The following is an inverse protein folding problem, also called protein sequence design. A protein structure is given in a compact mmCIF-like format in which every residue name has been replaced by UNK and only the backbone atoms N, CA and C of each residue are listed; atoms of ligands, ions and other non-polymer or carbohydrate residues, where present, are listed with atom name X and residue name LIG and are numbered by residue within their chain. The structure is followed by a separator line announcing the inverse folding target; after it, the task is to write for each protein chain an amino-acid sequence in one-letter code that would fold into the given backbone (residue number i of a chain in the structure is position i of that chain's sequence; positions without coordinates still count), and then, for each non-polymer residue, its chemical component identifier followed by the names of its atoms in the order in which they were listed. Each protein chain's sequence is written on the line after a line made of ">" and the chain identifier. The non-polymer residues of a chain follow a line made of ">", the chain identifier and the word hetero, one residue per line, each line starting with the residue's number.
data_IF_270047104336
#
_entry.id   IF_270047104336
#
_cell.length_a   1.000
_cell.length_b   1.000
_cell.length_c   1.000
_cell.angle_alpha   90.00
_cell.angle_beta   90.00
_cell.angle_gamma   90.00
#
_symmetry.space_group_name_H-M   'P 1'
#
loop_
_entity.id
_entity.type
_entity.pdbx_description
1 polymer ?
#
# COMPACT_ATOMS: atom_id res chain seq x y z
N UNK A 1 31.80 22.78 14.09
CA UNK A 1 30.85 22.30 14.73
C UNK A 1 29.49 22.58 14.08
N UNK A 2 29.64 23.65 13.65
CA UNK A 2 28.47 24.50 12.99
C UNK A 2 28.07 24.04 11.64
N UNK A 3 29.14 23.32 10.36
CA UNK A 3 29.40 23.04 9.52
C UNK A 3 29.00 22.02 9.23
N UNK A 4 29.10 20.41 10.47
CA UNK A 4 28.47 19.52 10.05
C UNK A 4 27.27 19.15 10.91
N UNK A 5 26.45 20.44 11.53
CA UNK A 5 25.03 20.48 12.22
C UNK A 5 24.13 20.70 10.89
N UNK A 6 25.08 21.47 9.93
CA UNK A 6 24.48 22.55 8.37
C UNK A 6 24.17 20.94 7.63
N UNK A 7 25.39 20.19 7.50
CA UNK A 7 25.13 19.21 6.23
C UNK A 7 24.70 17.89 6.71
N UNK A 8 24.26 17.76 8.43
CA UNK A 8 23.26 16.85 9.15
C UNK A 8 22.09 17.22 9.03
N UNK A 9 21.03 18.14 8.39
CA UNK A 9 20.56 18.90 8.78
C UNK A 9 20.30 19.06 7.01
N UNK A 10 21.01 19.00 5.92
CA UNK A 10 20.43 18.52 4.44
C UNK A 10 20.18 17.25 3.97
N UNK A 11 21.50 16.70 4.86
CA UNK A 11 21.31 15.12 4.55
C UNK A 11 19.74 14.54 4.92
N UNK A 12 19.46 14.92 6.41
CA UNK A 12 17.96 14.63 6.84
C UNK A 12 17.16 15.14 5.89
N UNK A 13 16.79 16.48 5.64
CA UNK A 13 16.18 16.66 4.96
C UNK A 13 16.17 16.12 3.11
N UNK A 14 17.05 15.40 3.04
CA UNK A 14 16.91 14.79 1.23
C UNK A 14 16.49 13.89 1.29
N UNK A 15 16.93 12.98 2.62
CA UNK A 15 16.24 11.58 2.96
C UNK A 15 15.23 11.62 2.92
N UNK A 16 14.46 12.18 3.98
CA UNK A 16 12.83 12.66 4.07
C UNK A 16 12.17 13.09 2.74
N UNK A 17 12.67 13.94 2.20
CA UNK A 17 12.21 14.21 0.82
C UNK A 17 12.35 12.87 0.29
N UNK A 18 13.46 11.99 -0.20
CA UNK A 18 13.32 10.85 -1.14
C UNK A 18 12.67 9.65 -0.78
N UNK A 19 12.08 9.59 0.72
CA UNK A 19 11.53 8.87 1.19
C UNK A 19 9.78 9.24 1.67
N UNK A 20 9.77 10.44 1.82
CA UNK A 20 8.07 10.61 2.35
C UNK A 20 7.63 11.26 1.30
N UNK A 21 8.14 11.94 0.50
CA UNK A 21 7.36 12.87 -0.72
C UNK A 21 7.54 11.65 -2.00
N UNK A 22 8.73 11.47 -2.40
CA UNK A 22 9.34 11.19 -3.68
C UNK A 22 8.68 9.41 -3.96
N UNK A 23 8.98 8.69 -2.74
CA UNK A 23 8.28 7.03 -2.76
C UNK A 23 6.79 7.45 -2.78
N UNK A 24 6.61 7.94 -1.41
CA UNK A 24 4.85 8.19 -1.71
C UNK A 24 4.44 8.80 -2.86
N UNK A 25 4.67 9.67 -3.76
CA UNK A 25 4.24 9.82 -4.80
C UNK A 25 4.66 8.86 -5.59
N UNK A 26 5.68 7.52 -5.71
CA UNK A 26 5.72 6.45 -6.43
C UNK A 26 4.18 5.49 -6.35
N UNK A 27 4.24 5.07 -4.71
CA UNK A 27 2.71 4.58 -3.99
C UNK A 27 1.87 4.49 -4.93
N UNK A 28 1.53 6.38 -5.33
CA UNK A 28 0.26 6.78 -5.30
C UNK A 28 -0.24 6.42 -6.60
N UNK A 29 1.08 6.89 -7.61
CA UNK A 29 0.71 6.05 -9.05
C UNK A 29 0.67 4.79 -9.09
N UNK A 30 0.93 3.92 -8.27
CA UNK A 30 1.25 2.58 -8.91
C UNK A 30 -0.66 2.47 -7.77
N UNK A 31 -1.01 2.47 -6.91
CA UNK A 31 -2.06 2.59 -6.49
C UNK A 31 -3.53 3.36 -8.05
N UNK A 32 -3.07 4.10 -8.09
CA UNK A 32 -4.05 4.70 -9.11
C UNK A 32 -4.17 3.33 -10.48
N UNK A 33 -3.04 3.18 -10.62
CA UNK A 33 -3.31 2.18 -12.06
C UNK A 33 -3.54 1.11 -11.78
N UNK A 34 -3.30 0.74 -10.74
CA UNK A 34 -3.81 -0.85 -10.33
C UNK A 34 -5.04 -0.49 -9.44
N UNK A 35 -4.84 -0.57 -8.36
CA UNK A 35 -6.57 -0.06 -7.37
C UNK A 35 -7.22 0.37 -7.56
N UNK A 36 -7.31 1.65 -8.10
CA UNK A 36 -8.65 2.34 -8.80
C UNK A 36 -9.20 2.38 -9.35
N UNK A 37 -7.71 1.86 -10.58
CA UNK A 37 -8.72 1.73 -12.06
C UNK A 37 -9.42 0.33 -12.50
N UNK A 38 -8.62 -0.81 -11.30
CA UNK A 38 -8.99 -1.80 -11.18
C UNK A 38 -10.43 -1.98 -10.35
N UNK A 39 -11.21 -1.05 -8.98
CA UNK A 39 -12.28 -1.05 -8.72
C UNK A 39 -12.76 -0.06 -9.26
N UNK A 40 -13.12 0.65 -10.43
CA UNK A 40 -13.88 1.29 -11.20
C UNK A 40 -14.13 0.23 -11.87
N UNK A 41 -13.64 -0.51 -12.58
CA UNK A 41 -13.64 -1.46 -13.72
C UNK A 41 -15.05 -2.43 -12.81
N UNK A 42 -14.69 -2.94 -11.99
CA UNK A 42 -15.20 -3.79 -11.09
C UNK A 42 -16.62 -3.09 -10.61
N UNK A 43 -17.14 -1.80 -10.82
CA UNK A 43 -17.78 -1.49 -10.38
C UNK A 43 -18.48 -1.14 -11.77
N UNK A 44 -18.07 -0.71 -12.74
CA UNK A 44 -19.05 -1.17 -14.64
C UNK A 44 -19.11 -2.70 -14.38
N UNK A 45 -18.70 -3.51 -14.03
CA UNK A 45 -18.79 -5.13 -13.94
C UNK A 45 -20.17 -4.97 -13.35
N UNK A 46 -20.43 -4.40 -12.19
CA UNK A 46 -21.71 -4.62 -11.26
C UNK A 46 -22.27 -4.19 -11.77
N UNK A 47 -22.31 -2.67 -12.86
CA UNK A 47 -23.56 -2.10 -13.09
C UNK A 47 -24.50 -2.85 -14.53
N UNK A 48 -23.44 -3.56 -15.24
CA UNK A 48 -23.80 -4.56 -16.66
C UNK A 48 -24.42 -5.94 -15.43
N UNK A 49 -24.21 -6.06 -15.09
CA UNK A 49 -24.33 -7.44 -14.25
C UNK A 49 -23.25 -8.64 -14.77
N UNK A 50 -22.77 -9.11 -13.52
CA UNK A 50 -21.97 -10.04 -13.15
C UNK A 50 -21.97 -11.42 -13.54
N UNK A 51 -23.46 -11.32 -13.90
CA UNK A 51 -24.06 -12.86 -14.53
C UNK A 51 -23.61 -13.04 -15.96
N UNK A 52 -23.62 -11.81 -16.84
CA UNK A 52 -23.66 -11.73 -18.49
C UNK A 52 -22.23 -11.91 -18.74
N UNK A 53 -21.14 -12.81 -19.40
CA UNK A 53 -20.26 -13.28 -19.81
C UNK A 53 -19.50 -11.88 -19.84
N UNK A 54 -19.42 -10.96 -20.35
CA UNK A 54 -18.80 -10.02 -20.44
C UNK A 54 -18.62 -9.20 -18.98
N UNK A 55 -20.18 -8.89 -18.34
CA UNK A 55 -20.14 -8.32 -16.95
C UNK A 55 -18.81 -9.18 -16.29
N UNK A 56 -19.11 -10.53 -16.43
CA UNK A 56 -17.75 -11.47 -15.86
C UNK A 56 -16.28 -11.42 -16.03
N UNK A 57 -15.84 -11.15 -17.19
CA UNK A 57 -14.75 -10.72 -17.69
C UNK A 57 -14.39 -9.42 -17.12
N UNK A 58 -15.16 -8.20 -16.92
CA UNK A 58 -14.82 -7.32 -16.52
C UNK A 58 -14.49 -7.43 -15.25
N UNK A 59 -15.41 -8.09 -14.11
CA UNK A 59 -15.13 -8.24 -13.03
C UNK A 59 -13.61 -9.06 -12.69
N UNK A 60 -13.72 -9.94 -13.44
CA UNK A 60 -12.11 -10.87 -13.59
C UNK A 60 -10.79 -9.92 -13.52
N UNK A 61 -10.90 -8.61 -14.95
CA UNK A 61 -9.57 -7.63 -15.49
C UNK A 61 -9.81 -6.84 -13.91
N UNK A 62 -10.65 -6.13 -13.39
CA UNK A 62 -10.55 -5.57 -12.06
C UNK A 62 -10.25 -5.73 -10.38
N UNK A 63 -10.48 -7.72 -10.72
CA UNK A 63 -9.90 -8.29 -9.51
C UNK A 63 -8.44 -8.38 -9.34
N UNK A 64 -7.98 -9.02 -10.64
CA UNK A 64 -6.62 -9.16 -11.46
C UNK A 64 -5.71 -7.76 -10.89
N UNK A 65 -6.67 -6.43 -11.23
CA UNK A 65 -5.73 -5.15 -11.03
C UNK A 65 -5.86 -4.89 -9.88
N UNK A 66 -6.54 -5.43 -8.96
CA UNK A 66 -6.89 -5.03 -7.41
C UNK A 66 -5.52 -5.39 -6.92
N UNK A 67 -5.47 -7.12 -7.22
CA UNK A 67 -4.37 -7.78 -6.56
C UNK A 67 -3.04 -7.28 -6.73
N UNK A 68 -2.82 -6.63 -7.89
CA UNK A 68 -1.41 -6.75 -8.43
C UNK A 68 -1.14 -5.06 -7.52
N UNK A 69 -2.23 -4.25 -7.08
CA UNK A 69 -2.02 -3.20 -6.02
C UNK A 69 -0.76 -3.35 -5.44
N UNK A 70 0.15 -4.18 -5.11
CA UNK A 70 1.45 -4.35 -4.60
C UNK A 70 2.35 -4.39 -5.40
N UNK A 71 2.07 -4.62 -6.44
CA UNK A 71 3.56 -4.96 -7.36
C UNK A 71 3.52 -3.36 -8.70
N UNK A 72 2.31 -3.00 -8.46
CA UNK A 72 1.86 -1.71 -8.67
C UNK A 72 2.69 -0.45 -7.97
N UNK A 73 2.65 -0.36 -6.46
CA UNK A 73 3.10 0.30 -5.88
C UNK A 73 4.84 -0.06 -6.30
N UNK A 74 4.92 -1.17 -5.87
CA UNK A 74 7.14 -2.00 -6.06
C UNK A 74 7.34 -0.93 -7.67
N UNK A 75 6.74 -0.88 -8.46
CA UNK A 75 7.01 -0.34 -10.01
C UNK A 75 7.06 1.19 -9.76
N UNK A 76 6.19 1.58 -8.84
CA UNK A 76 5.74 3.26 -8.85
C UNK A 76 7.02 3.94 -7.89
N UNK A 77 7.72 3.10 -7.02
CA UNK A 77 8.16 3.55 -6.07
C UNK A 77 9.92 3.48 -6.51
N UNK A 78 10.54 1.96 -7.55
CA UNK A 78 11.39 1.86 -7.58
C UNK A 78 11.77 3.08 -8.69
N UNK A 79 10.57 3.43 -9.75
CA UNK A 79 10.70 4.38 -11.11
C UNK A 79 11.02 5.56 -10.28
N UNK A 80 10.68 6.18 -9.27
CA UNK A 80 10.91 7.77 -8.43
C UNK A 80 11.68 7.72 -8.03
N UNK A 81 12.40 6.90 -7.01
CA UNK A 81 13.55 6.54 -6.45
C UNK A 81 14.91 6.33 -7.74
N UNK A 82 14.11 6.29 -8.73
CA UNK A 82 15.23 6.02 -10.17
C UNK A 82 15.98 4.56 -10.22
N UNK A 83 15.28 3.51 -9.45
CA UNK A 83 15.41 2.35 -9.71
C UNK A 83 15.50 2.30 -11.74
N UNK A 84 16.79 1.22 -11.78
CA UNK A 84 17.17 0.91 -13.27
C UNK A 84 17.43 -0.58 -13.76
N UNK A 85 16.69 -1.06 -14.61
CA UNK A 85 16.78 -2.30 -15.47
C UNK A 85 15.92 -3.45 -14.09
N UNK A 86 16.74 -4.67 -14.33
CA UNK A 86 16.48 -5.30 -13.69
C UNK A 86 15.89 -5.20 -11.42
N UNK A 87 16.44 -4.15 -11.53
CA UNK A 87 15.66 -3.94 -9.72
C UNK A 87 14.65 -3.00 -10.00
N UNK A 88 13.72 -2.24 -11.15
CA UNK A 88 12.81 -1.94 -11.25
C UNK A 88 11.94 -2.56 -11.72
N UNK A 89 12.10 -4.30 -12.43
CA UNK A 89 11.25 -5.07 -12.66
C UNK A 89 11.01 -5.89 -11.65
N UNK A 90 11.98 -6.23 -10.53
CA UNK A 90 12.24 -7.04 -9.56
C UNK A 90 11.22 -6.59 -8.38
N UNK A 91 11.10 -4.96 -8.45
CA UNK A 91 10.33 -4.56 -7.24
C UNK A 91 9.29 -4.59 -7.39
N UNK A 92 8.60 -5.21 -8.90
CA UNK A 92 7.18 -5.52 -8.81
C UNK A 92 6.79 -6.94 -8.13
N UNK A 93 7.46 -7.86 -7.87
CA UNK A 93 7.89 -8.73 -7.18
C UNK A 93 7.78 -8.46 -5.57
N UNK A 94 8.58 -8.14 -5.48
CA UNK A 94 8.88 -7.01 -4.07
C UNK A 94 7.79 -6.56 -3.22
N UNK A 95 6.99 -5.37 -4.26
CA UNK A 95 6.09 -5.06 -3.72
C UNK A 95 4.64 -5.84 -3.22
N UNK A 96 4.14 -6.87 -4.50
CA UNK A 96 3.71 -8.52 -3.94
C UNK A 96 3.85 -9.23 -3.22
N UNK A 97 5.04 -9.06 -2.69
CA UNK A 97 5.55 -10.24 -1.37
C UNK A 97 5.29 -9.18 -0.49
N UNK A 98 5.47 -7.82 -0.09
CA UNK A 98 5.08 -6.70 0.87
C UNK A 98 3.41 -6.74 0.57
N UNK A 99 2.89 -6.87 -0.10
CA UNK A 99 1.18 -6.98 0.16
C UNK A 99 0.88 -7.92 0.84
N UNK A 100 1.04 -9.13 0.77
CA UNK A 100 0.60 -9.93 1.31
C UNK A 100 1.35 -10.73 2.74
N UNK A 101 2.84 -10.89 2.25
CA UNK A 101 3.75 -11.68 3.37
C UNK A 101 3.36 -10.76 5.23
N UNK A 102 3.62 -9.60 5.24
CA UNK A 102 3.46 -9.08 6.50
C UNK A 102 2.09 -9.18 7.02
N UNK A 103 1.20 -9.09 6.27
CA UNK A 103 -0.12 -8.86 7.09
C UNK A 103 -0.40 -10.87 7.47
N UNK A 104 0.05 -11.74 6.47
CA UNK A 104 -0.20 -13.40 6.65
C UNK A 104 0.80 -13.52 8.22
N UNK A 105 1.96 -13.20 8.47
CA UNK A 105 3.20 -12.84 9.47
C UNK A 105 2.29 -12.42 10.65
N UNK A 106 1.65 -11.50 10.45
CA UNK A 106 0.65 -10.63 11.75
C UNK A 106 -0.64 -11.75 12.38
N UNK A 107 -0.98 -12.42 10.55
CA UNK A 107 -2.35 -13.08 11.53
C UNK A 107 -2.20 -14.54 12.31
N UNK A 108 -0.57 -15.18 11.88
CA UNK A 108 0.00 -15.94 12.48
C UNK A 108 0.42 -15.72 14.11
N UNK A 109 0.89 -14.76 14.51
CA UNK A 109 1.46 -14.34 15.13
C UNK A 109 0.71 -13.94 16.18
N UNK A 110 -0.88 -13.38 15.86
CA UNK A 110 -2.31 -12.74 16.27
C UNK A 110 -2.89 -14.16 17.09
N UNK A 111 -2.72 -15.17 16.10
CA UNK A 111 -3.43 -16.37 16.84
C UNK A 111 -3.21 -17.01 17.40
N UNK A 112 -4.21 -18.25 18.36
CA UNK A 112 -3.81 -18.88 19.16
C UNK A 112 -2.76 -20.35 18.75
N UNK A 113 -2.05 -20.41 17.51
CA UNK A 113 -1.29 -21.44 16.40
C UNK A 113 0.08 -20.98 16.90
N UNK A 114 1.13 -22.19 16.99
CA UNK A 114 2.53 -22.26 16.93
C UNK A 114 2.80 -21.72 15.37
N UNK A 115 3.92 -20.20 16.26
CA UNK A 115 4.27 -19.99 14.82
C UNK A 115 5.11 -20.82 14.17
N UNK A 116 4.81 -20.81 13.02
CA UNK A 116 5.50 -21.74 11.82
C UNK A 116 5.81 -21.17 10.28
N UNK A 117 6.17 -20.85 9.41
CA UNK A 117 7.06 -20.84 8.02
C UNK A 117 5.41 -21.11 7.40
N UNK A 118 5.44 -22.95 7.79
CA UNK A 118 4.46 -23.45 6.89
C UNK A 118 2.83 -22.85 7.04
N UNK A 119 2.78 -22.31 8.45
CA UNK A 119 1.46 -21.43 8.79
C UNK A 119 1.60 -20.24 8.16
N UNK A 120 2.39 -19.37 8.05
CA UNK A 120 2.60 -18.18 7.05
C UNK A 120 2.62 -18.42 5.26
N UNK A 121 2.45 -19.39 4.73
CA UNK A 121 2.85 -20.05 3.79
C UNK A 121 1.18 -19.98 3.18
N UNK A 122 0.50 -20.76 4.41
CA UNK A 122 -0.84 -21.00 4.41
C UNK A 122 -1.97 -19.79 4.06
N UNK A 123 -1.60 -18.83 4.70
CA UNK A 123 -2.08 -17.71 5.47
C UNK A 123 -1.99 -16.74 4.16
N UNK A 124 -0.79 -16.68 2.97
CA UNK A 124 -0.68 -15.86 2.26
C UNK A 124 -1.29 -16.89 0.57
N UNK A 125 -2.89 -16.36 0.28
CA UNK A 125 -3.66 -16.76 -0.40
C UNK A 125 -4.23 -15.84 -1.27
N UNK A 126 -2.87 -15.79 -2.38
CA UNK A 126 -2.67 -14.95 -3.65
C UNK A 126 -4.14 -15.58 -4.75
N UNK A 127 -4.51 -16.12 -4.33
CA UNK A 127 -5.24 -17.57 -5.46
C UNK A 127 -6.95 -17.04 -5.24
N UNK A 128 -6.76 -16.85 -3.53
CA UNK A 128 -8.27 -16.16 -3.10
C UNK A 128 -8.46 -15.11 -3.09
N UNK A 129 -7.37 -14.58 -3.15
CA UNK A 129 -7.36 -12.70 -3.31
C UNK A 129 -8.11 -12.45 -5.01
N UNK A 130 -7.18 -13.12 -5.92
CA UNK A 130 -7.70 -13.26 -7.28
C UNK A 130 -9.19 -13.06 -7.01
N UNK A 131 -9.78 -14.12 -6.51
CA UNK A 131 -11.24 -14.59 -6.55
C UNK A 131 -11.98 -13.47 -6.36
N UNK A 132 -11.82 -12.86 -5.03
CA UNK A 132 -12.18 -12.14 -4.40
C UNK A 132 -11.92 -10.18 -4.24
N UNK A 133 -11.29 -10.47 -5.67
CA UNK A 133 -10.20 -8.94 -5.64
C UNK A 133 -10.24 -8.07 -4.47
N UNK A 134 -9.80 -8.80 -3.27
CA UNK A 134 -8.78 -8.02 -2.55
C UNK A 134 -7.99 -8.38 -2.74
N UNK A 135 -7.38 -6.36 -2.31
CA UNK A 135 -6.09 -5.87 -2.39
C UNK A 135 -5.20 -6.79 -0.73
N UNK A 136 -3.86 -6.62 -1.13
CA UNK A 136 -3.19 -6.69 -0.55
C UNK A 136 -3.21 -5.48 0.99
N UNK A 137 -2.12 -5.12 1.77
CA UNK A 137 -1.83 -4.33 2.32
C UNK A 137 -0.76 -3.32 2.04
N UNK A 138 -1.07 -1.85 1.80
CA UNK A 138 -0.24 -1.01 0.82
C UNK A 138 1.30 -0.71 1.67
N UNK A 139 0.60 -0.33 3.08
CA UNK A 139 1.48 0.04 3.43
C UNK A 139 3.13 -1.28 3.97
N UNK A 140 2.50 -2.69 3.97
CA UNK A 140 2.99 -3.71 4.31
C UNK A 140 4.33 -3.46 2.87
N UNK A 141 3.66 -3.41 2.01
CA UNK A 141 4.27 -3.91 0.22
C UNK A 141 4.86 -2.14 -0.36
N UNK A 142 4.87 -1.06 0.83
CA UNK A 142 5.85 0.27 1.08
C UNK A 142 7.17 -0.07 1.57
N UNK A 143 7.14 -0.66 2.54
CA UNK A 143 8.18 -0.73 3.37
C UNK A 143 8.95 -2.01 2.69
N UNK A 144 8.52 -2.91 2.27
CA UNK A 144 8.94 -3.72 1.73
C UNK A 144 10.18 -3.37 0.85
N UNK A 145 9.08 -2.25 0.11
CA UNK A 145 9.88 -2.10 -1.59
C UNK A 145 10.95 -1.64 -0.95
N UNK A 146 11.13 -0.55 -0.06
CA UNK A 146 11.71 0.36 0.08
C UNK A 146 12.95 -0.01 0.36
N UNK A 147 13.10 -1.15 1.54
CA UNK A 147 13.93 -1.61 2.08
C UNK A 147 14.63 -2.73 0.95
N UNK A 148 13.93 -3.50 0.01
CA UNK A 148 14.04 -4.11 -1.14
C UNK A 148 15.06 -3.08 -1.97
N UNK A 149 14.31 -2.22 -2.70
CA UNK A 149 15.84 -1.47 -3.45
C UNK A 149 16.46 -0.72 -3.28
N UNK A 150 16.49 -0.46 -1.55
CA UNK A 150 17.78 0.33 -1.23
C UNK A 150 19.14 -0.55 -1.12
N UNK A 151 18.58 -1.96 -0.39
CA UNK A 151 19.69 -3.13 -0.21
C UNK A 151 20.21 -4.08 -1.63
N UNK A 152 18.54 -3.96 -2.80
CA UNK A 152 19.28 -4.47 -3.98
C UNK A 152 20.38 -3.56 -4.68
N UNK A 153 19.96 -2.23 -4.53
CA UNK A 153 20.94 -1.09 -4.94
C UNK A 153 22.46 -1.24 -4.31
N UNK A 154 22.64 -1.98 -3.52
CA UNK A 154 24.26 -2.19 -3.02
C UNK A 154 24.81 -3.39 -3.61
N UNK A 155 23.91 -3.75 -4.27
CA UNK A 155 24.78 -5.03 -5.31
C UNK A 155 24.89 -5.22 -6.86
N UNK A 156 23.85 -4.54 -7.21
CA UNK A 156 23.19 -4.04 -8.26
C UNK A 156 24.62 -3.40 -9.49
N UNK A 157 24.79 -3.82 -10.53
CA UNK A 157 25.48 -3.04 -10.90
C UNK A 157 27.18 -3.62 -10.43
N UNK A 158 27.42 -4.21 -9.88
CA UNK A 158 28.95 -4.70 -9.32
C UNK A 158 29.44 -5.96 -10.32
N UNK A 159 28.60 -6.66 -10.78
CA UNK A 159 28.97 -8.11 -10.46
C UNK A 159 28.82 -8.28 -12.41
N UNK A 160 29.06 -9.20 -12.72
CA UNK A 160 28.92 -9.83 -14.21
C UNK A 160 27.39 -10.34 -14.19
N UNK A 161 27.38 -11.39 -12.86
CA UNK A 161 26.34 -11.94 -13.44
C UNK A 161 24.83 -11.60 -12.78
N UNK A 162 24.60 -9.95 -12.83
CA UNK A 162 23.73 -9.41 -12.15
C UNK A 162 22.50 -9.78 -13.06
N UNK A 163 22.26 -10.49 -14.29
CA UNK A 163 20.92 -10.45 -14.41
C UNK A 163 20.14 -11.98 -13.61
N UNK A 164 21.10 -12.67 -12.89
CA UNK A 164 20.91 -13.42 -11.89
C UNK A 164 20.70 -13.10 -10.37
N UNK A 165 21.92 -12.45 -10.33
CA UNK A 165 21.88 -12.00 -8.52
C UNK A 165 21.01 -11.05 -8.75
N UNK A 166 20.52 -10.18 -9.45
CA UNK A 166 19.59 -9.04 -8.71
C UNK A 166 18.06 -9.19 -8.36
N UNK A 167 17.58 -10.47 -9.61
CA UNK A 167 16.17 -10.68 -9.32
C UNK A 167 16.13 -11.76 -7.87
N UNK A 168 17.34 -12.52 -7.49
CA UNK A 168 17.41 -13.00 -6.37
C UNK A 168 17.81 -12.77 -5.18
N UNK A 169 18.38 -11.64 -5.08
CA UNK A 169 18.96 -10.35 -4.24
C UNK A 169 17.76 -9.58 -3.63
N UNK A 170 16.89 -9.27 -4.36
CA UNK A 170 15.58 -8.63 -4.14
C UNK A 170 14.48 -9.54 -3.69
N UNK A 171 14.06 -11.10 -4.18
CA UNK A 171 13.19 -11.65 -3.25
C UNK A 171 13.30 -12.05 -2.35
N UNK A 172 14.98 -12.69 -2.07
CA UNK A 172 15.45 -13.02 -0.71
C UNK A 172 15.44 -11.59 0.13
N UNK A 173 15.32 -10.26 0.11
CA UNK A 173 15.56 -9.33 0.66
C UNK A 173 13.87 -9.04 1.03
N UNK A 174 13.32 -9.06 0.03
CA UNK A 174 11.67 -8.75 0.23
C UNK A 174 10.65 -9.49 1.45
N UNK A 175 11.58 -10.80 1.67
CA UNK A 175 10.85 -11.91 2.82
C UNK A 175 11.61 -11.17 3.85
N UNK A 176 12.95 -10.66 4.12
CA UNK A 176 13.29 -10.27 5.26
C UNK A 176 12.74 -8.99 5.83
N UNK A 177 12.33 -8.30 4.44
CA UNK A 177 11.81 -6.74 4.48
C UNK A 177 10.52 -6.96 4.93
N UNK A 178 9.68 -8.10 4.98
CA UNK A 178 8.42 -8.32 5.27
C UNK A 178 8.10 -8.78 6.30
N UNK A 179 8.82 -8.92 7.43
CA UNK A 179 9.33 -8.99 8.89
C UNK A 179 9.55 -7.96 9.30
N UNK A 180 10.05 -6.78 8.55
CA UNK A 180 10.30 -5.65 9.32
C UNK A 180 9.29 -4.82 9.15
N UNK A 181 8.49 -4.98 8.34
CA UNK A 181 6.94 -4.55 7.75
C UNK A 181 6.03 -4.89 8.96
N UNK A 182 6.30 -6.14 9.02
CA UNK A 182 5.17 -6.44 10.53
C UNK A 182 4.32 -4.90 11.20
N UNK A 183 5.48 -4.89 12.11
CA UNK A 183 4.98 -3.55 12.84
C UNK A 183 4.26 -2.17 12.29
N UNK A 184 4.56 -2.07 11.39
CA UNK A 184 3.97 -0.97 10.79
C UNK A 184 2.89 -1.40 10.43
N UNK A 185 2.45 -2.74 9.66
CA UNK A 185 1.00 -3.60 9.47
C UNK A 185 0.25 -3.73 10.75
N UNK A 186 1.12 -3.76 11.71
CA UNK A 186 0.30 -3.83 13.01
C UNK A 186 -0.48 -2.89 13.82
N UNK A 187 0.21 -1.38 13.72
CA UNK A 187 0.01 -0.18 14.06
C UNK A 187 -1.32 0.27 13.16
N UNK A 188 -1.00 -0.10 11.69
CA UNK A 188 -2.24 0.30 10.85
C UNK A 188 -3.37 -0.46 11.28
N UNK A 189 -3.48 -1.49 11.36
CA UNK A 189 -4.19 -2.73 11.52
C UNK A 189 -5.29 -1.65 13.49
N UNK A 190 -4.44 -1.76 14.17
CA UNK A 190 -5.10 -1.16 15.57
C UNK A 190 -5.16 -0.18 15.09
N UNK A 191 -5.20 0.97 14.12
CA UNK A 191 -5.74 2.18 13.82
C UNK A 191 -7.01 2.08 13.02
N UNK A 192 -7.19 0.70 12.24
CA UNK A 192 -8.52 0.05 11.66
C UNK A 192 -9.30 -0.16 12.18
N UNK A 193 -9.22 -1.00 13.22
CA UNK A 193 -9.79 -1.36 14.31
C UNK A 193 -10.65 -0.56 14.78
N UNK A 194 -9.78 0.86 15.91
CA UNK A 194 -10.32 1.82 16.35
C UNK A 194 -11.32 2.98 15.36
N UNK A 195 -11.02 2.76 14.63
CA UNK A 195 -12.04 3.44 13.44
C UNK A 195 -13.19 2.42 13.09
N UNK A 196 -13.06 1.55 13.07
CA UNK A 196 -14.23 -0.04 13.17
C UNK A 196 -15.58 0.32 14.43
N UNK A 197 -15.02 0.69 15.19
CA UNK A 197 -15.25 0.08 16.64
C UNK A 197 -15.99 1.66 16.94
N UNK A 198 -15.07 2.72 16.76
CA UNK A 198 -16.09 4.39 16.80
C UNK A 198 -16.84 4.54 16.13
N UNK A 199 -16.27 3.96 14.92
CA UNK A 199 -17.99 4.05 13.79
C UNK A 199 -18.76 3.73 13.73
N UNK A 200 -18.84 2.45 14.66
CA UNK A 200 -20.13 1.44 15.12
C UNK A 200 -20.66 1.61 15.96
N UNK A 201 -19.95 2.60 17.36
CA UNK A 201 -20.42 2.86 18.37
C UNK A 201 -21.31 4.58 18.15
N UNK A 202 -20.40 5.57 17.62
CA UNK A 202 -20.98 6.68 17.23
C UNK A 202 -20.62 7.10 15.94
N UNK A 203 -21.37 6.52 14.77
CA UNK A 203 -21.23 6.94 13.56
C UNK A 203 -21.18 8.25 12.65
N UNK A 204 -21.95 9.32 14.04
CA UNK A 204 -22.06 11.14 13.50
C UNK A 204 -20.59 11.58 13.48
N UNK A 205 -20.21 11.03 15.08
CA UNK A 205 -19.24 11.76 15.54
C UNK A 205 -18.03 11.71 14.72
N UNK A 206 -17.66 10.44 14.55
CA UNK A 206 -16.79 9.79 13.87
C UNK A 206 -16.36 10.10 12.88
N UNK A 207 -17.78 10.47 11.82
CA UNK A 207 -17.97 11.01 10.23
C UNK A 207 -17.65 12.33 10.52
N UNK A 208 -17.88 12.85 11.91
CA UNK A 208 -17.08 14.24 11.52
C UNK A 208 -15.51 14.44 11.54
N UNK A 209 -14.96 13.41 12.33
CA UNK A 209 -13.32 12.95 12.67
C UNK A 209 -12.95 12.54 11.55
N UNK A 210 -13.31 12.01 10.75
CA UNK A 210 -12.80 11.23 9.39
C UNK A 210 -12.55 12.33 8.52
N UNK A 211 -13.78 13.33 8.10
CA UNK A 211 -13.95 14.50 7.46
C UNK A 211 -12.37 15.21 7.74
N UNK A 212 -12.57 15.67 8.83
CA UNK A 212 -11.53 16.79 9.32
C UNK A 212 -10.45 16.13 9.17
N UNK A 213 -9.53 15.03 9.73
CA UNK A 213 -8.80 14.27 9.70
C UNK A 213 -7.94 14.10 7.96
N UNK A 214 -9.36 13.41 7.11
CA UNK A 214 -9.27 13.85 5.87
C UNK A 214 -9.02 14.75 4.85
N UNK A 215 -9.81 16.41 5.36
CA UNK A 215 -9.27 17.49 5.12
C UNK A 215 -7.72 18.20 4.82
N UNK A 216 -7.10 17.59 5.83
CA UNK A 216 -5.77 18.00 6.66
C UNK A 216 -4.60 17.12 5.97
N UNK A 217 -5.26 15.80 5.92
CA UNK A 217 -3.78 15.27 5.09
C UNK A 217 -3.93 15.70 3.75
N UNK A 218 -4.74 16.22 2.82
CA UNK A 218 -4.87 16.89 1.64
C UNK A 218 -3.82 18.21 1.65
N UNK A 219 -3.64 18.70 2.73
CA UNK A 219 -2.76 20.01 2.92
C UNK A 219 -1.37 19.31 2.84
N UNK A 220 -1.05 18.12 3.03
CA UNK A 220 0.35 17.71 3.22
C UNK A 220 0.77 17.59 2.38
N UNK A 221 2.13 17.47 1.81
CA UNK A 221 2.24 17.23 0.80
C UNK A 221 2.77 15.34 0.58
N UNK A 222 2.29 14.77 1.22
CA UNK A 222 2.10 13.47 1.19
C UNK A 222 1.08 13.01 0.43
N UNK A 223 0.78 11.66 -0.43
CA UNK A 223 -0.47 10.81 -0.81
C UNK A 223 -1.44 10.56 0.09
N UNK A 224 -2.50 11.63 0.62
CA UNK A 224 -3.60 11.37 1.43
C UNK A 224 -4.19 9.75 0.83
N UNK A 225 -4.65 9.91 -0.71
CA UNK A 225 -5.13 8.25 -1.05
C UNK A 225 -4.62 7.20 -0.47
N UNK A 226 -3.70 7.60 -0.75
CA UNK A 226 -2.53 6.13 -0.02
C UNK A 226 -2.52 5.95 1.09
N UNK A 227 -2.35 6.91 2.47
CA UNK A 227 -2.97 6.93 3.70
C UNK A 227 -4.21 6.09 3.65
N UNK A 228 -5.06 6.55 3.35
CA UNK A 228 -6.42 6.34 3.16
C UNK A 228 -6.63 5.15 3.38
N UNK A 229 -6.22 4.87 1.77
CA UNK A 229 -6.37 3.27 1.28
C UNK A 229 -5.77 2.58 2.09
N UNK A 230 -4.98 2.49 3.02
CA UNK A 230 -3.86 1.87 4.22
C UNK A 230 -4.48 1.75 5.19
N UNK A 231 -5.42 2.79 5.80
CA UNK A 231 -6.01 2.62 6.43
C UNK A 231 -7.65 1.72 6.57
N UNK A 232 -8.01 2.22 5.57
CA UNK A 232 -9.76 1.59 4.96
C UNK A 232 -9.42 0.08 4.45
N UNK A 233 -8.25 -0.43 4.03
CA UNK A 233 -7.96 -1.99 3.97
C UNK A 233 -8.30 -2.83 5.03
N UNK A 234 -8.12 -1.97 6.75
CA UNK A 234 -8.43 -3.18 7.52
C UNK A 234 -9.22 -3.04 8.13
N UNK A 235 -10.78 -2.04 7.66
CA UNK A 235 -11.97 -2.14 8.15
C UNK A 235 -12.98 -2.57 6.89
N UNK A 236 -13.79 -4.07 7.42
CA UNK A 236 -14.24 -5.39 6.62
C UNK A 236 -15.85 -4.60 6.76
N UNK A 237 -16.49 -3.72 7.55
CA UNK A 237 -17.82 -3.79 8.06
C UNK A 237 -18.46 -2.33 7.26
N UNK A 238 -20.19 -2.82 6.85
CA UNK A 238 -20.31 -1.19 6.98
C UNK A 238 -19.95 -0.20 7.50
N UNK A 239 -19.26 0.01 8.79
CA UNK A 239 -18.76 1.05 8.88
C UNK A 239 -18.01 1.89 8.12
N UNK A 240 -17.05 1.29 6.99
CA UNK A 240 -16.29 1.06 5.60
C UNK A 240 -17.15 2.22 4.80
N UNK A 241 -18.33 1.80 4.52
CA UNK A 241 -19.07 2.47 3.93
C UNK A 241 -19.21 4.22 4.37
N UNK A 242 -19.41 3.96 5.60
CA UNK A 242 -19.79 5.45 6.43
C UNK A 242 -18.75 6.49 6.56
N UNK A 243 -17.34 5.35 6.63
CA UNK A 243 -16.06 5.91 7.08
C UNK A 243 -16.07 7.05 5.38
N UNK A 244 -15.55 6.04 4.50
CA UNK A 244 -15.68 6.39 2.75
C UNK A 244 -16.31 7.83 2.65
N UNK A 245 -17.96 8.06 2.82
CA UNK A 245 -18.67 8.76 2.75
C UNK A 245 -18.16 10.13 2.99
N UNK A 246 -17.85 9.87 4.74
CA UNK A 246 -17.03 10.83 5.22
C UNK A 246 -15.64 11.39 4.81
N UNK A 247 -14.76 10.20 4.83
CA UNK A 247 -13.51 10.84 3.88
C UNK A 247 -13.93 11.21 2.67
N UNK A 248 -14.92 11.28 1.78
CA UNK A 248 -15.11 12.09 0.51
C UNK A 248 -15.53 13.19 0.61
N UNK A 249 -16.15 13.50 1.74
CA UNK A 249 -16.54 14.50 2.25
C UNK A 249 -15.55 15.93 2.56
N UNK A 250 -14.85 15.09 3.08
CA UNK A 250 -13.98 15.63 4.00
C UNK A 250 -13.15 16.26 2.68
N UNK A 251 -12.98 15.43 1.57
CA UNK A 251 -12.28 15.83 0.41
C UNK A 251 -12.63 16.96 -0.51
N UNK A 252 -14.22 16.84 -0.69
CA UNK A 252 -14.36 17.95 -1.30
C UNK A 252 -14.94 18.70 -0.71
N UNK A 253 -14.81 19.40 0.84
CA UNK A 253 -15.05 20.16 1.38
C UNK A 253 -14.06 20.94 1.20
N UNK A 254 -12.60 20.43 1.42
CA UNK A 254 -10.95 21.20 1.25
C UNK A 254 -11.08 21.79 -0.38
N UNK A 255 -11.35 21.10 -0.90
CA UNK A 255 -11.17 21.52 -2.77
C UNK A 255 -12.11 22.32 -2.81
N UNK A 256 -13.32 22.36 -2.22
CA UNK A 256 -14.06 23.63 -2.25
C UNK A 256 -13.82 24.78 -1.64
N UNK A 257 -12.76 24.35 -0.83
CA UNK A 257 -11.89 25.78 0.16
C UNK A 257 -10.58 26.26 -0.70
N UNK A 258 -10.03 25.27 -1.40
CA UNK A 258 -9.10 26.36 -2.12
C UNK A 258 -10.23 26.99 -3.60
N UNK A 259 -10.91 26.62 -3.41
CA UNK A 259 -11.34 27.05 -4.90
C UNK A 259 -12.23 28.27 -5.02
N UNK A 260 -11.85 28.61 -3.39
CA UNK A 260 -12.68 29.95 -2.87
C UNK A 260 -11.94 31.22 -2.08
N UNK A 261 -10.67 30.55 -1.69
CA UNK A 261 -9.43 31.00 -1.79
C UNK A 261 -8.63 31.72 -3.44
#
# INVERSE_FOLDING_TARGET
>A
MEETKKSFGETVKKLAKRYFIDAFGGMAQGLFVTLIAGTIVSQIAKLIGTDKGFGALLMLIGNVASVLMGAGIGVGIAHKLGGKGLVLFGSAVAGLIGAFLPQAIFDVAAGDGAFTLMAVAEKVQISASLASGRPGNPIGSYITVLLAIELTNLIAGKTKLDILLVPLSIMAVSILAGFVAVPAVWLISLISRFIEVATAAQPFIMGVVISVVMGILLTMPTSSAAIWIAVAAGVESDAMLLAGGAAVAGCCAQMVGFAVM
#
